data_IF_137551230330
#
_entry.id   IF_137551230330
#
_cell.length_a   1.000
_cell.length_b   1.000
_cell.length_c   1.000
_cell.angle_alpha   90.00
_cell.angle_beta   90.00
_cell.angle_gamma   90.00
#
_symmetry.space_group_name_H-M   'P 1'
#
loop_
_entity.id
_entity.type
_entity.pdbx_description
1 polymer ?
#
# COMPACT_ATOMS: atom_id res chain seq x y z
N UNK A 1 4.52 27.84 -8.98
CA UNK A 1 4.10 26.62 -9.74
C UNK A 1 3.12 25.96 -9.60
N UNK A 2 2.45 25.18 -11.23
CA UNK A 2 0.84 25.37 -10.81
C UNK A 2 0.39 24.32 -10.04
N UNK A 3 -0.99 24.45 -9.13
CA UNK A 3 -1.54 23.61 -8.35
C UNK A 3 -1.50 21.97 -8.38
N UNK A 4 -1.69 21.60 -9.59
CA UNK A 4 -1.60 20.07 -10.69
C UNK A 4 -0.28 19.64 -10.79
N UNK A 5 0.33 20.66 -11.05
CA UNK A 5 1.96 20.29 -11.16
C UNK A 5 2.65 19.89 -9.53
N UNK A 6 2.32 20.52 -8.32
CA UNK A 6 2.54 20.76 -7.45
C UNK A 6 1.89 19.03 -6.34
N UNK A 7 0.68 18.52 -6.82
CA UNK A 7 -0.49 17.72 -6.97
C UNK A 7 0.87 16.27 -7.07
N UNK A 8 1.32 16.39 -8.47
CA UNK A 8 1.90 15.07 -9.41
C UNK A 8 3.09 15.20 -8.49
N UNK A 9 4.13 15.82 -7.97
CA UNK A 9 5.15 15.73 -7.47
C UNK A 9 4.87 15.11 -6.18
N UNK A 10 4.02 15.48 -5.49
CA UNK A 10 3.88 15.28 -4.10
C UNK A 10 3.32 13.56 -3.99
N UNK A 11 2.25 13.12 -5.22
CA UNK A 11 2.12 11.71 -5.24
C UNK A 11 2.80 11.16 -5.44
N UNK A 12 3.92 11.53 -6.53
CA UNK A 12 5.14 10.50 -6.96
C UNK A 12 6.28 10.49 -5.51
N UNK A 13 6.42 11.85 -4.68
CA UNK A 13 7.25 11.38 -3.64
C UNK A 13 6.44 10.59 -2.34
N UNK A 14 5.22 10.52 -2.37
CA UNK A 14 4.54 9.28 -1.45
C UNK A 14 4.71 8.79 -1.98
N UNK A 15 4.69 7.75 -3.22
CA UNK A 15 4.65 6.49 -3.59
C UNK A 15 6.13 6.09 -3.29
N UNK A 16 7.26 6.98 -4.18
CA UNK A 16 8.52 6.99 -3.87
C UNK A 16 9.22 6.66 -2.16
N UNK A 17 8.45 7.50 -1.46
CA UNK A 17 8.76 6.91 0.14
C UNK A 17 8.51 6.13 0.64
N UNK A 18 7.32 5.81 0.18
CA UNK A 18 6.65 4.29 0.54
C UNK A 18 7.09 2.83 0.18
N UNK A 19 7.69 3.05 -1.15
CA UNK A 19 8.33 2.51 -1.50
C UNK A 19 10.31 2.02 -1.01
N UNK A 20 10.40 3.20 0.15
CA UNK A 20 11.79 2.93 0.42
C UNK A 20 11.57 1.84 1.86
N UNK A 21 10.42 1.36 2.17
CA UNK A 21 10.54 0.62 3.18
C UNK A 21 12.17 -0.81 3.24
N UNK A 22 11.65 -1.37 2.40
CA UNK A 22 12.78 -2.19 2.38
C UNK A 22 14.51 -1.81 2.56
N UNK A 23 14.66 -0.40 1.92
CA UNK A 23 16.18 0.54 2.12
C UNK A 23 15.99 0.59 3.83
N UNK A 24 15.37 0.45 4.60
CA UNK A 24 15.84 0.94 5.84
C UNK A 24 15.17 -0.21 6.76
N UNK A 25 14.37 -1.32 6.36
CA UNK A 25 14.11 -2.27 6.82
C UNK A 25 15.40 -3.33 6.82
N UNK A 26 15.63 -3.76 5.78
CA UNK A 26 16.70 -4.93 5.33
C UNK A 26 17.88 -4.44 6.27
N UNK A 27 18.46 -3.46 6.30
CA UNK A 27 19.70 -3.19 7.26
C UNK A 27 19.19 -3.53 8.59
N UNK A 28 18.23 -3.69 9.19
CA UNK A 28 17.92 -4.13 10.54
C UNK A 28 17.82 -5.75 10.68
N UNK A 29 17.41 -5.93 9.36
CA UNK A 29 17.39 -7.48 9.30
C UNK A 29 18.82 -8.28 9.37
N UNK A 30 19.65 -7.45 8.45
CA UNK A 30 20.90 -8.07 8.27
C UNK A 30 21.33 -7.86 9.78
N UNK A 31 21.22 -7.17 10.83
CA UNK A 31 21.55 -6.94 11.87
C UNK A 31 21.05 -7.95 13.35
N UNK A 32 20.01 -8.87 13.12
CA UNK A 32 19.57 -9.43 13.24
C UNK A 32 18.15 -9.18 14.20
N UNK A 33 17.65 -8.09 13.78
CA UNK A 33 16.12 -7.43 14.15
C UNK A 33 15.07 -8.07 13.97
N UNK A 34 14.59 -8.47 14.62
CA UNK A 34 13.12 -9.22 13.85
C UNK A 34 11.92 -8.11 13.59
N UNK A 35 11.14 -8.75 12.90
CA UNK A 35 10.16 -8.01 12.34
C UNK A 35 9.25 -6.74 13.41
N UNK A 36 8.95 -7.48 14.80
CA UNK A 36 8.03 -7.15 15.63
C UNK A 36 8.60 -5.70 15.84
N UNK A 37 10.21 -5.91 16.33
CA UNK A 37 10.40 -5.02 17.04
C UNK A 37 11.15 -3.58 16.19
N UNK A 38 10.93 -3.75 14.79
CA UNK A 38 11.06 -2.96 13.85
C UNK A 38 10.26 -2.20 13.64
N UNK A 39 8.91 -3.07 13.76
CA UNK A 39 7.39 -2.71 13.50
C UNK A 39 7.14 -1.77 14.54
N UNK A 40 7.79 -2.13 15.57
CA UNK A 40 7.21 -1.32 16.93
C UNK A 40 7.83 0.28 17.14
N UNK A 41 9.22 0.29 16.89
CA UNK A 41 10.04 1.47 16.40
C UNK A 41 9.30 2.13 15.65
N UNK A 42 9.16 1.50 14.46
CA UNK A 42 8.48 2.40 13.30
C UNK A 42 7.19 2.91 13.61
N UNK A 43 6.19 2.28 14.03
CA UNK A 43 4.84 3.03 14.87
C UNK A 43 5.52 4.37 15.97
N UNK A 44 6.44 4.08 16.55
CA UNK A 44 6.35 4.86 17.63
C UNK A 44 7.18 5.86 17.67
N UNK A 45 7.97 5.92 16.69
CA UNK A 45 8.60 7.42 15.76
C UNK A 45 7.49 7.99 14.68
N UNK A 46 6.53 7.41 14.44
CA UNK A 46 5.46 7.97 13.23
C UNK A 46 4.37 8.09 14.03
N UNK A 47 4.05 8.07 15.28
CA UNK A 47 2.68 8.32 16.36
C UNK A 47 2.94 9.88 16.22
N UNK A 48 4.45 10.44 17.00
CA UNK A 48 4.38 11.30 17.66
C UNK A 48 4.54 12.58 16.51
N UNK A 49 4.90 12.49 15.00
CA UNK A 49 4.97 13.36 13.99
C UNK A 49 3.28 13.28 13.21
N UNK A 50 2.73 12.65 13.53
CA UNK A 50 1.36 12.46 13.17
C UNK A 50 0.26 13.13 14.11
N UNK A 51 0.62 13.20 15.30
CA UNK A 51 0.05 14.54 16.27
C UNK A 51 0.52 15.27 16.20
N UNK A 52 1.88 15.76 15.93
CA UNK A 52 2.00 17.48 15.95
C UNK A 52 1.55 17.81 14.54
N UNK A 53 1.70 17.06 13.44
CA UNK A 53 0.73 17.36 12.09
C UNK A 53 -0.59 17.31 12.64
N UNK A 54 -1.35 16.65 13.49
CA UNK A 54 -3.00 16.59 13.58
C UNK A 54 -2.77 18.08 14.72
N UNK A 55 -2.24 18.48 15.22
CA UNK A 55 -1.97 19.95 16.25
C UNK A 55 -2.07 21.17 15.53
N UNK A 56 -1.23 20.78 14.56
CA UNK A 56 -0.83 22.09 13.53
C UNK A 56 -1.51 22.45 12.76
N UNK A 57 -2.45 21.32 12.41
CA UNK A 57 -3.59 21.47 11.29
C UNK A 57 -4.78 21.68 12.25
N UNK A 58 -4.53 22.25 13.28
CA UNK A 58 -5.98 22.80 14.17
C UNK A 58 -6.91 21.51 14.05
N UNK A 59 -6.45 20.43 14.10
CA UNK A 59 -7.60 19.59 14.33
C UNK A 59 -7.48 18.82 15.85
N UNK A 60 -8.49 18.31 16.56
CA UNK A 60 -9.29 17.96 17.56
C UNK A 60 -8.67 16.37 17.75
N UNK A 61 -7.92 16.29 19.03
CA UNK A 61 -7.71 14.45 18.88
C UNK A 61 -9.59 13.87 19.61
N UNK A 62 -9.82 14.27 19.69
CA UNK A 62 -11.19 13.71 20.67
C UNK A 62 -11.76 12.83 19.38
N UNK A 63 -12.43 11.49 20.08
CA UNK A 63 -12.93 10.08 19.51
C UNK A 63 -14.16 9.92 20.20
N UNK A 64 -15.38 9.48 19.48
CA UNK A 64 -16.61 9.07 20.04
C UNK A 64 -16.06 7.70 20.48
N UNK A 65 -16.97 7.20 21.72
CA UNK A 65 -16.85 6.02 22.18
C UNK A 65 -17.36 4.65 20.64
N UNK A 66 -18.19 5.45 20.04
CA UNK A 66 -18.57 4.52 19.02
C UNK A 66 -17.42 4.35 17.23
N UNK A 67 -16.91 5.62 18.05
CA UNK A 67 -15.29 5.10 16.84
C UNK A 67 -14.20 4.98 17.02
N UNK A 68 -14.39 4.40 18.39
CA UNK A 68 -12.71 3.86 18.90
C UNK A 68 -12.97 2.27 18.66
N UNK A 69 -14.20 2.01 18.84
CA UNK A 69 -13.68 0.36 18.58
C UNK A 69 -13.29 -0.17 16.96
N UNK A 70 -14.62 0.83 16.27
CA UNK A 70 -14.09 0.42 14.50
C UNK A 70 -12.17 0.83 14.66
N UNK A 71 -11.49 2.44 15.05
CA UNK A 71 -10.55 2.33 15.13
C UNK A 71 -10.07 1.23 15.34
N UNK A 72 -9.96 1.08 16.49
CA UNK A 72 -8.96 -0.48 17.41
C UNK A 72 -9.13 -1.86 16.46
N UNK A 73 -10.27 -2.42 15.47
CA UNK A 73 -9.97 -3.11 14.76
C UNK A 73 -9.47 -2.23 13.47
N UNK A 74 -9.53 -1.52 12.83
CA UNK A 74 -8.58 -1.27 11.50
C UNK A 74 -7.49 -1.16 12.43
N UNK A 75 -6.88 -0.42 13.30
CA UNK A 75 -5.83 -0.61 13.80
C UNK A 75 -4.96 -1.72 13.81
N UNK A 76 -5.67 -2.86 14.18
CA UNK A 76 -4.84 -4.08 14.52
C UNK A 76 -5.18 -4.81 12.92
N UNK A 77 -5.87 -4.60 12.16
CA UNK A 77 -5.35 -5.06 10.43
C UNK A 77 -4.39 -4.50 9.91
N UNK A 78 -4.45 -3.14 10.39
CA UNK A 78 -3.14 -2.35 9.22
C UNK A 78 -1.77 -2.89 10.13
N UNK A 79 -1.97 -3.19 11.54
CA UNK A 79 -0.67 -3.59 12.11
C UNK A 79 -0.31 -5.36 11.42
N UNK A 80 -1.27 -5.97 11.20
CA UNK A 80 -1.20 -7.14 10.76
C UNK A 80 -1.06 -7.15 9.36
N UNK A 81 -1.41 -6.42 8.43
CA UNK A 81 -0.89 -6.37 7.07
C UNK A 81 0.75 -5.49 7.11
N UNK A 82 1.23 -4.77 8.25
CA UNK A 82 2.68 -4.41 8.07
C UNK A 82 3.51 -5.77 8.50
N UNK A 83 3.15 -6.16 9.79
CA UNK A 83 3.32 -7.31 10.13
C UNK A 83 3.90 -8.66 9.03
N UNK A 84 3.08 -9.34 8.26
CA UNK A 84 3.32 -10.30 7.35
C UNK A 84 4.35 -9.53 6.59
N UNK A 85 3.52 -8.53 6.30
CA UNK A 85 4.66 -7.56 4.67
C UNK A 85 6.10 -8.18 5.24
N UNK A 86 6.75 -7.08 6.52
CA UNK A 86 7.96 -7.10 6.88
C UNK A 86 8.23 -9.02 7.15
N UNK A 87 6.81 -9.60 7.51
CA UNK A 87 7.76 -11.04 7.63
C UNK A 87 8.24 -11.58 5.95
N UNK A 88 7.55 -11.42 5.31
CA UNK A 88 7.68 -11.93 4.23
C UNK A 88 9.24 -11.60 3.11
N UNK A 89 9.48 -10.29 3.99
CA UNK A 89 10.90 -10.33 3.31
C UNK A 89 12.10 -10.92 3.84
N UNK A 90 11.90 -12.14 5.15
CA UNK A 90 12.38 -12.86 5.26
C UNK A 90 12.55 -14.26 4.80
N UNK A 91 11.68 -14.13 3.54
CA UNK A 91 11.77 -15.61 2.59
C UNK A 91 12.10 -15.20 1.38
N UNK A 92 11.54 -13.72 1.08
CA UNK A 92 12.06 -13.35 -0.72
C UNK A 92 12.00 -11.91 -0.72
N UNK A 93 12.73 -11.69 -2.25
CA UNK A 93 12.97 -10.50 -2.57
C UNK A 93 12.18 -9.50 -2.09
N UNK A 94 12.66 -8.24 -1.23
CA UNK A 94 11.41 -7.21 -0.83
C UNK A 94 10.75 -6.50 -1.61
N UNK A 95 11.43 -6.20 -3.59
CA UNK A 95 11.04 -5.92 -4.60
C UNK A 95 10.10 -6.50 -5.27
N UNK A 96 9.80 -8.04 -4.96
CA UNK A 96 8.61 -8.59 -5.32
C UNK A 96 7.70 -8.79 -4.30
N UNK A 97 7.82 -8.49 -2.73
CA UNK A 97 7.05 -8.59 -1.83
C UNK A 97 6.32 -7.49 -1.99
N UNK A 98 6.76 -6.38 -2.29
CA UNK A 98 6.60 -5.00 -2.42
C UNK A 98 5.70 -4.61 -4.15
N UNK A 99 5.44 -5.29 -4.78
CA UNK A 99 4.75 -5.58 -6.04
C UNK A 99 3.65 -6.65 -5.83
N UNK A 100 3.90 -7.66 -5.09
CA UNK A 100 2.41 -8.62 -5.16
C UNK A 100 1.91 -7.84 -3.75
N UNK A 101 2.40 -6.97 -3.25
CA UNK A 101 1.26 -6.32 -1.86
C UNK A 101 0.38 -5.35 -2.80
N UNK A 102 1.15 -4.59 -3.62
CA UNK A 102 0.57 -3.94 -5.13
C UNK A 102 -1.18 -4.40 -5.73
N UNK A 103 -1.42 -5.76 -5.26
CA UNK A 103 -2.34 -6.09 -6.23
C UNK A 103 -3.73 -5.92 -4.63
N UNK A 104 -3.60 -5.49 -4.04
CA UNK A 104 -4.06 -4.84 -2.78
C UNK A 104 -5.56 -4.30 -4.02
N UNK A 105 -5.51 -2.96 -4.61
CA UNK A 105 -6.85 -2.67 -5.18
C UNK A 105 -7.67 -3.71 -5.82
N UNK A 106 -7.52 -4.78 -6.53
CA UNK A 106 -7.88 -5.85 -7.21
C UNK A 106 -8.93 -6.50 -6.06
N UNK A 107 -8.06 -6.74 -4.87
CA UNK A 107 -8.54 -7.51 -3.76
C UNK A 107 -9.71 -6.64 -3.08
N UNK A 108 -9.82 -5.10 -2.67
CA UNK A 108 -10.06 -4.19 -2.62
C UNK A 108 -11.82 -4.12 -3.78
N UNK A 109 -11.43 -4.05 -4.89
CA UNK A 109 -12.25 -4.59 -6.28
C UNK A 109 -13.07 -5.49 -5.67
N UNK A 110 -12.55 -7.07 -5.82
CA UNK A 110 -13.50 -8.58 -4.99
C UNK A 110 -14.16 -8.27 -3.90
N UNK A 111 -13.64 -7.44 -2.94
CA UNK A 111 -14.13 -7.72 -1.71
C UNK A 111 -15.95 -6.47 -1.49
N UNK A 112 -15.81 -5.62 -2.68
CA UNK A 112 -16.70 -4.92 -3.19
C UNK A 112 -17.93 -5.38 -3.80
N UNK A 113 -17.73 -6.56 -5.03
CA UNK A 113 -18.42 -6.97 -5.68
C UNK A 113 -18.53 -8.38 -4.42
N UNK A 114 -18.19 -8.92 -3.92
CA UNK A 114 -18.40 -10.06 -3.04
C UNK A 114 -19.34 -9.81 -1.76
N UNK A 115 -18.95 -8.85 -1.40
CA UNK A 115 -19.76 -8.61 0.48
C UNK A 115 -20.55 -7.54 -0.07
N UNK A 116 -20.31 -6.21 -1.30
CA UNK A 116 -21.65 -4.98 -1.46
C UNK A 116 -22.21 -5.46 -2.65
N UNK A 117 -21.72 -6.30 -3.36
CA UNK A 117 -22.40 -6.71 -4.52
C UNK A 117 -22.56 -5.69 -5.35
N UNK A 118 -21.38 -5.03 -5.48
CA UNK A 118 -21.49 -4.56 -6.66
C UNK A 118 -20.41 -4.91 -8.01
N UNK A 119 -21.02 -4.36 -8.96
CA UNK A 119 -20.46 -5.42 -10.72
C UNK A 119 -19.45 -4.68 -10.66
N UNK A 120 -18.61 -6.19 -11.41
CA UNK A 120 -17.16 -6.10 -11.78
C UNK A 120 -17.12 -5.66 -12.93
N UNK A 121 -16.54 -4.78 -13.42
CA UNK A 121 -16.49 -4.29 -14.84
C UNK A 121 -15.59 -5.11 -15.79
N UNK A 122 -15.68 -5.63 -17.19
CA UNK A 122 -15.00 -6.60 -18.06
C UNK A 122 -13.54 -6.02 -18.06
N UNK A 123 -13.22 -4.80 -17.64
CA UNK A 123 -12.05 -4.47 -17.45
C UNK A 123 -11.48 -4.57 -16.03
N UNK A 124 -11.95 -4.24 -15.12
CA UNK A 124 -11.31 -5.20 -13.98
C UNK A 124 -11.27 -6.77 -13.98
N UNK A 125 -11.95 -7.74 -14.63
CA UNK A 125 -11.41 -8.98 -14.89
C UNK A 125 -10.71 -9.76 -15.65
N UNK A 126 -10.46 -8.44 -16.76
CA UNK A 126 -9.06 -8.65 -17.03
C UNK A 126 -8.34 -8.40 -16.74
N UNK A 127 -7.61 -7.16 -16.17
CA UNK A 127 -7.04 -7.05 -15.22
C UNK A 127 -6.61 -7.84 -14.21
N UNK A 128 -7.79 -8.64 -13.11
CA UNK A 128 -7.36 -9.67 -12.84
C UNK A 128 -6.55 -10.22 -13.30
N UNK A 129 -7.00 -10.89 -14.69
CA UNK A 129 -6.20 -12.11 -15.38
C UNK A 129 -4.74 -11.94 -15.81
N UNK A 130 -4.43 -10.48 -15.64
CA UNK A 130 -3.37 -10.49 -16.34
C UNK A 130 -2.14 -10.19 -15.09
N UNK A 131 -2.75 -9.51 -13.85
CA UNK A 131 -2.07 -9.53 -12.65
C UNK A 131 -2.29 -11.51 -12.36
N UNK A 132 -2.80 -11.94 -12.53
CA UNK A 132 -2.82 -13.71 -12.07
C UNK A 132 -1.58 -13.77 -12.90
N UNK A 133 -1.67 -13.59 -14.29
CA UNK A 133 -0.16 -14.21 -15.83
C UNK A 133 0.98 -13.83 -14.98
N UNK A 134 0.73 -11.87 -14.38
CA UNK A 134 2.22 -11.48 -13.90
C UNK A 134 3.49 -12.38 -12.77
N UNK A 135 1.66 -12.40 -11.79
CA UNK A 135 2.05 -13.36 -10.79
C UNK A 135 2.76 -15.16 -11.13
N UNK A 136 2.17 -15.49 -11.91
CA UNK A 136 2.92 -16.92 -12.77
C UNK A 136 4.54 -16.56 -13.24
N UNK A 137 4.62 -15.37 -13.53
CA UNK A 137 5.76 -15.25 -14.14
C UNK A 137 6.56 -15.09 -12.91
N UNK A 138 6.24 -14.69 -11.91
CA UNK A 138 7.30 -14.80 -10.63
C UNK A 138 7.38 -15.97 -10.39
N UNK A 139 6.73 -16.85 -10.39
CA UNK A 139 7.20 -17.94 -9.84
C UNK A 139 7.88 -18.82 -10.70
N UNK A 140 9.36 -19.50 -10.15
CA UNK A 140 10.48 -20.35 -10.69
C UNK A 140 10.24 -21.40 -10.32
N UNK A 141 9.46 -22.01 -9.70
CA UNK A 141 9.20 -23.52 -9.55
C UNK A 141 10.63 -24.24 -9.60
N UNK A 142 10.95 -24.81 -8.34
CA UNK A 142 12.41 -25.31 -8.33
C UNK A 142 13.30 -24.62 -6.87
N UNK A 143 14.82 -25.37 -6.80
CA UNK A 143 15.28 -24.89 -5.52
C UNK A 143 16.06 -23.76 -5.42
N UNK A 144 15.11 -23.02 -6.77
CA UNK A 144 15.73 -21.18 -7.05
C UNK A 144 14.85 -20.42 -6.76
N UNK A 145 13.59 -20.58 -6.33
CA UNK A 145 12.60 -19.70 -6.08
C UNK A 145 12.50 -18.04 -5.59
N UNK A 146 12.32 -17.38 -6.43
CA UNK A 146 11.80 -16.49 -6.28
C UNK A 146 10.77 -16.34 -5.66
N UNK A 147 9.65 -16.73 -5.46
CA UNK A 147 8.47 -16.66 -4.81
C UNK A 147 8.71 -18.23 -3.79
N UNK A 148 8.97 -18.15 -2.59
CA UNK A 148 8.96 -18.80 -1.77
C UNK A 148 7.02 -18.51 -1.11
N UNK A 149 6.86 -20.36 -1.05
CA UNK A 149 5.09 -20.20 -0.75
C UNK A 149 4.85 -19.32 0.52
N UNK A 150 5.66 -19.60 1.84
CA UNK A 150 5.77 -18.57 3.32
C UNK A 150 5.42 -17.45 2.73
N UNK A 151 6.47 -16.76 1.81
CA UNK A 151 6.54 -15.56 1.73
C UNK A 151 5.10 -14.68 0.86
N UNK A 152 4.62 -15.67 -0.39
CA UNK A 152 3.91 -15.28 -0.96
C UNK A 152 2.24 -15.70 -0.17
N UNK A 153 2.09 -16.23 0.40
CA UNK A 153 0.99 -16.31 1.53
C UNK A 153 0.67 -15.21 3.02
N UNK A 154 2.38 -14.96 3.37
CA UNK A 154 2.55 -13.59 4.17
C UNK A 154 2.01 -12.17 3.08
N UNK A 155 2.23 -11.78 2.43
CA UNK A 155 1.95 -11.13 1.03
C UNK A 155 0.44 -10.83 0.76
N UNK A 156 -0.06 -12.10 0.28
CA UNK A 156 -1.47 -11.86 -0.34
C UNK A 156 -2.25 -11.77 1.59
N UNK A 157 -1.80 -12.29 2.64
CA UNK A 157 -2.45 -12.57 3.68
C UNK A 157 -2.57 -9.99 3.96
N UNK A 158 -1.00 -9.82 3.87
CA UNK A 158 -1.27 -8.31 4.63
C UNK A 158 -1.71 -7.53 3.13
N UNK A 159 -1.65 -7.95 2.02
CA UNK A 159 -2.69 -7.36 1.17
C UNK A 159 -4.27 -7.56 1.05
N UNK A 160 -4.67 -8.55 1.74
CA UNK A 160 -6.10 -8.82 1.91
C UNK A 160 -6.26 -8.28 3.18
N UNK A 161 -5.62 -8.20 4.25
CA UNK A 161 -5.45 -7.38 5.58
C UNK A 161 -5.82 -5.93 5.29
N UNK A 162 -4.96 -5.29 4.50
CA UNK A 162 -4.83 -3.94 4.30
C UNK A 162 -6.30 -3.83 3.10
N UNK A 163 -6.53 -4.27 2.01
CA UNK A 163 -7.97 -4.33 1.50
C UNK A 163 -9.21 -4.32 2.32
N UNK A 164 -9.42 -5.16 3.60
CA UNK A 164 -10.04 -5.01 4.13
C UNK A 164 -10.24 -3.65 5.17
N UNK A 165 -9.44 -3.25 5.40
CA UNK A 165 -9.01 -2.32 5.80
C UNK A 165 -9.74 -0.81 5.16
N UNK A 166 -9.42 -1.03 4.28
CA UNK A 166 -9.42 0.15 3.48
C UNK A 166 -11.51 0.39 3.00
N UNK A 167 -11.75 -0.92 2.73
CA UNK A 167 -12.91 -1.38 2.33
C UNK A 167 -14.29 -0.58 3.49
N UNK A 168 -13.13 -1.20 4.98
CA UNK A 168 -13.65 -0.72 6.55
C UNK A 168 -13.90 0.14 6.89
N UNK A 169 -12.81 1.29 6.24
CA UNK A 169 -12.97 2.45 6.70
C UNK A 169 -13.41 3.27 5.69
N UNK A 170 -14.18 2.69 4.51
CA UNK A 170 -15.20 3.68 3.29
C UNK A 170 -16.28 3.33 3.48
N UNK A 171 -16.40 2.13 4.27
CA UNK A 171 -17.58 1.90 5.01
C UNK A 171 -18.14 1.85 5.94
N UNK A 172 -17.70 2.49 6.83
CA UNK A 172 -18.25 2.75 7.92
C UNK A 172 -18.08 4.27 8.05
N UNK A 173 -18.57 4.63 9.21
CA UNK A 173 -18.36 6.45 9.90
C UNK A 173 -17.27 7.23 9.91
N UNK A 174 -15.99 6.33 9.80
CA UNK A 174 -14.63 7.12 9.73
C UNK A 174 -14.23 7.54 8.27
N UNK A 175 -15.67 7.14 7.16
CA UNK A 175 -15.15 7.84 5.88
C UNK A 175 -15.43 9.48 5.67
N UNK A 176 -16.08 9.88 7.18
CA UNK A 176 -16.45 11.02 6.91
C UNK A 176 -15.46 11.91 8.19
N UNK A 177 -14.29 11.17 8.96
CA UNK A 177 -13.54 11.51 9.47
C UNK A 177 -12.14 12.15 8.60
N UNK A 178 -11.58 13.58 9.25
CA UNK A 178 -10.28 13.64 8.61
C UNK A 178 -9.35 12.30 8.21
N UNK A 179 -8.76 12.00 7.33
CA UNK A 179 -7.81 11.31 7.25
C UNK A 179 -6.57 10.91 7.89
N UNK A 180 -5.91 12.20 8.07
CA UNK A 180 -4.93 12.15 8.90
C UNK A 180 -5.15 11.84 10.62
N UNK A 181 -6.40 12.26 11.17
CA UNK A 181 -7.12 11.83 12.27
C UNK A 181 -7.51 9.94 12.31
N UNK A 182 -7.92 9.65 11.02
CA UNK A 182 -8.29 8.04 11.02
C UNK A 182 -6.55 7.47 11.04
N UNK A 183 -5.67 7.99 10.27
CA UNK A 183 -3.82 7.21 9.87
C UNK A 183 -3.72 7.53 11.42
N UNK A 184 -3.89 8.33 12.35
CA UNK A 184 -3.41 8.93 13.58
C UNK A 184 -3.81 7.46 14.64
N UNK A 185 -4.84 7.28 15.29
CA UNK A 185 -5.45 6.45 15.22
C UNK A 185 -5.20 4.80 15.20
N UNK A 186 -5.53 4.44 13.73
CA UNK A 186 -5.13 2.95 13.32
C UNK A 186 -3.88 3.02 13.78
N UNK A 187 -2.71 4.01 13.36
CA UNK A 187 -1.44 3.65 13.56
C UNK A 187 -1.30 3.43 15.19
N UNK A 188 -1.86 4.44 16.46
CA UNK A 188 -1.71 4.59 17.54
C UNK A 188 -2.25 3.30 18.45
N UNK A 189 -3.01 2.74 17.78
CA UNK A 189 -3.89 1.46 18.26
C UNK A 189 -3.11 -0.02 17.86
N UNK A 190 -2.92 0.59 16.45
CA UNK A 190 -1.91 -0.98 15.84
C UNK A 190 -0.33 -1.17 16.56
N UNK A 191 -0.05 0.01 17.15
CA UNK A 191 0.98 -0.11 17.81
C UNK A 191 1.12 -0.71 18.98
N UNK A 192 -0.73 -1.00 19.86
CA UNK A 192 -1.02 -1.51 20.91
C UNK A 192 -0.86 -3.32 20.60
N UNK A 193 -0.89 -3.72 19.37
CA UNK A 193 -0.52 -4.96 19.02
C UNK A 193 1.01 -5.15 19.07
N UNK A 194 1.91 -4.14 18.58
CA UNK A 194 3.15 -5.09 18.74
C UNK A 194 3.50 -4.50 20.13
N UNK A 195 3.30 -4.23 21.07
CA UNK A 195 3.59 -3.88 22.47
C UNK A 195 2.88 -4.71 22.91
N UNK A 196 2.32 -5.67 22.86
CA UNK A 196 1.13 -6.95 23.25
C UNK A 196 2.18 -8.16 22.68
N UNK A 197 2.28 -8.04 21.23
CA UNK A 197 3.51 -9.16 20.98
C UNK A 197 4.93 -9.43 21.76
N UNK A 198 5.05 -7.44 22.05
CA UNK A 198 6.54 -7.69 22.83
C UNK A 198 6.24 -8.04 24.08
N UNK A 199 5.53 -8.66 24.55
CA UNK A 199 5.19 -9.03 25.98
C UNK A 199 5.09 -10.68 25.43
N UNK A 200 4.53 -11.03 24.88
CA UNK A 200 4.40 -12.49 24.48
C UNK A 200 5.46 -13.71 23.91
N UNK A 201 6.20 -12.35 23.13
CA UNK A 201 7.80 -13.14 22.61
C UNK A 201 9.10 -12.64 23.57
N UNK A 202 8.61 -12.22 25.27
CA UNK A 202 10.17 -11.71 25.52
C UNK A 202 10.69 -10.85 25.47
N UNK A 203 10.02 -9.57 24.86
CA UNK A 203 10.63 -8.54 24.92
C UNK A 203 10.64 -7.80 23.16
N UNK A 204 11.48 -6.54 23.52
CA UNK A 204 11.82 -6.09 22.27
C UNK A 204 13.09 -5.62 22.43
N UNK A 205 13.62 -5.99 20.97
CA UNK A 205 15.40 -6.31 20.32
C UNK A 205 15.73 -4.61 20.52
N UNK A 206 15.95 -4.06 21.18
CA UNK A 206 16.64 -2.81 21.28
C UNK A 206 18.07 -2.96 20.69
N UNK A 207 18.34 -1.77 19.65
CA UNK A 207 19.70 -1.82 19.47
C UNK A 207 20.78 -1.25 20.07
N UNK A 208 21.74 -1.36 20.41
CA UNK A 208 22.79 -0.59 21.15
C UNK A 208 23.40 0.53 20.90
N UNK A 209 23.33 1.21 21.59
CA UNK A 209 23.42 2.72 21.43
C UNK A 209 24.69 3.01 20.53
N UNK A 210 25.56 2.39 20.47
CA UNK A 210 27.25 2.79 19.60
C UNK A 210 26.68 2.60 18.22
N UNK A 211 25.51 1.72 17.82
CA UNK A 211 25.21 1.03 16.49
C UNK A 211 23.86 2.12 16.22
N UNK A 212 24.77 3.75 16.03
CA UNK A 212 23.70 5.00 15.65
C UNK A 212 23.03 4.70 14.48
N UNK A 213 23.64 3.67 13.59
CA UNK A 213 23.05 3.57 11.89
C UNK A 213 21.69 2.87 12.17
N UNK A 214 21.86 1.82 13.15
CA UNK A 214 20.42 1.06 13.23
C UNK A 214 19.23 2.59 13.98
N UNK A 215 19.22 3.33 14.82
CA UNK A 215 18.52 3.88 15.27
C UNK A 215 18.05 4.89 13.95
N UNK A 216 19.07 5.65 12.96
CA UNK A 216 19.01 6.10 11.92
C UNK A 216 17.99 5.59 11.00
N UNK A 217 18.08 3.92 10.74
CA UNK A 217 17.01 3.52 9.84
C UNK A 217 15.79 3.66 10.57
N UNK A 218 15.65 3.05 12.17
CA UNK A 218 14.20 2.79 12.61
C UNK A 218 13.88 4.46 12.53
N UNK A 219 14.08 5.42 12.75
CA UNK A 219 13.55 6.42 12.69
C UNK A 219 13.18 7.17 11.20
N UNK A 220 14.18 6.94 9.91
CA UNK A 220 13.75 7.13 8.78
C UNK A 220 12.78 6.38 8.48
N UNK A 221 12.45 5.12 9.03
CA UNK A 221 11.52 3.93 8.40
C UNK A 221 9.98 4.79 9.14
N UNK A 222 10.13 5.10 10.42
CA UNK A 222 8.58 6.07 10.71
C UNK A 222 8.65 7.48 10.24
N UNK A 223 9.68 7.77 9.75
CA UNK A 223 9.61 9.33 9.09
C UNK A 223 8.92 9.06 7.78
N UNK A 224 10.13 8.65 6.77
CA UNK A 224 10.05 8.45 5.13
C UNK A 224 8.38 7.95 4.83
N UNK A 225 9.05 6.64 4.87
CA UNK A 225 7.94 5.65 4.27
C UNK A 225 6.54 5.65 4.93
N UNK A 226 6.52 6.24 6.67
CA UNK A 226 5.36 6.62 7.04
C UNK A 226 4.93 7.83 7.35
N UNK A 227 5.22 8.66 7.77
CA UNK A 227 4.98 10.07 8.12
C UNK A 227 4.79 11.06 6.96
N UNK A 228 5.91 11.49 6.15
CA UNK A 228 5.75 12.07 5.06
C UNK A 228 5.10 11.08 3.69
N UNK A 229 4.93 10.12 3.36
CA UNK A 229 4.53 9.51 2.30
C UNK A 229 3.28 9.74 2.84
N UNK A 230 2.32 9.69 4.17
CA UNK A 230 1.21 10.08 4.08
C UNK A 230 0.49 11.70 3.73
N UNK A 231 1.98 12.29 4.79
CA UNK A 231 1.66 13.99 4.45
C UNK A 231 1.19 14.21 2.60
N UNK A 232 2.88 13.65 2.09
CA UNK A 232 2.13 13.95 0.91
C UNK A 232 1.26 13.41 -0.21
N UNK A 233 0.68 12.00 0.53
CA UNK A 233 -0.56 11.33 -0.13
C UNK A 233 -1.95 12.44 -0.11
N UNK A 234 -1.98 12.75 1.49
CA UNK A 234 -3.09 13.58 1.67
C UNK A 234 -3.29 15.01 0.94
N UNK A 235 -1.88 15.17 0.89
CA UNK A 235 -1.78 16.68 0.09
C UNK A 235 -2.22 16.47 -1.60
N UNK A 236 -1.63 15.43 -2.24
CA UNK A 236 -1.52 15.26 -3.08
C UNK A 236 -3.14 14.55 -3.92
N UNK A 237 -3.94 13.92 -3.19
CA UNK A 237 -5.45 13.87 -3.05
C UNK A 237 -5.89 15.13 -3.10
N UNK A 238 -5.85 16.23 -2.25
CA UNK A 238 -6.46 17.80 -2.04
C UNK A 238 -5.96 18.73 -3.40
N UNK A 239 -4.98 18.17 -4.08
CA UNK A 239 -4.71 18.66 -5.20
C UNK A 239 -5.10 18.67 -7.28
N UNK A 240 -4.73 17.04 -6.62
CA UNK A 240 -5.52 16.14 -8.32
C UNK A 240 -6.21 15.23 -8.26
N UNK A 241 -6.63 15.21 -6.56
CA UNK A 241 -8.04 13.70 -6.83
C UNK A 241 -7.34 12.45 -6.12
N UNK A 242 -8.35 11.22 -5.89
CA UNK A 242 -7.37 10.01 -5.34
C UNK A 242 -7.41 9.26 -6.43
N UNK A 243 -7.71 9.43 -7.67
CA UNK A 243 -7.80 8.64 -8.60
C UNK A 243 -6.23 8.85 -9.22
N UNK A 244 -5.79 10.03 -9.47
CA UNK A 244 -4.42 10.11 -10.19
C UNK A 244 -3.13 10.10 -8.93
N UNK A 245 -3.57 10.09 -7.69
CA UNK A 245 -2.80 9.89 -6.51
C UNK A 245 -2.58 8.59 -6.49
N UNK A 246 -3.78 7.68 -6.49
CA UNK A 246 -3.30 6.15 -6.43
C UNK A 246 -2.59 5.38 -7.54
N UNK A 247 -2.90 5.99 -8.92
CA UNK A 247 -2.42 5.49 -10.37
C UNK A 247 -0.82 5.61 -9.93
N UNK A 248 -0.22 7.01 -8.96
CA UNK A 248 0.97 7.12 -8.73
C UNK A 248 1.80 6.39 -7.34
N UNK A 249 0.87 5.68 -7.07
CA UNK A 249 0.94 4.44 -6.02
C UNK A 249 1.70 3.41 -6.95
N UNK A 250 1.75 3.29 -8.36
CA UNK A 250 2.31 2.16 -8.97
C UNK A 250 4.35 3.22 -9.23
N UNK A 251 4.37 3.64 -8.03
CA UNK A 251 6.32 4.31 -8.23
C UNK A 251 6.65 3.01 -7.16
N UNK A 252 5.44 2.89 -5.93
CA UNK A 252 5.62 2.59 -4.91
C UNK A 252 6.59 1.15 -5.51
N UNK A 253 5.87 -0.06 -5.69
CA UNK A 253 6.87 -0.93 -5.98
C UNK A 253 7.59 -0.98 -6.96
N UNK A 254 8.20 -0.07 -8.11
CA UNK A 254 9.08 0.64 -9.10
C UNK A 254 10.20 1.07 -8.20
N UNK A 255 9.83 1.89 -7.20
CA UNK A 255 11.16 2.52 -6.28
C UNK A 255 11.51 1.10 -4.96
N UNK A 256 10.70 0.10 -4.74
CA UNK A 256 11.27 -0.81 -4.03
C UNK A 256 12.32 -1.89 -4.49
N UNK A 257 11.97 -2.42 -6.11
CA UNK A 257 12.94 -3.35 -6.42
C UNK A 257 13.72 -2.03 -7.13
N UNK A 258 14.20 -0.90 -7.72
CA UNK A 258 15.18 0.03 -7.85
C UNK A 258 15.96 -0.06 -6.22
N UNK A 259 15.56 0.12 -5.14
CA UNK A 259 16.53 -0.07 -4.10
C UNK A 259 17.13 -1.50 -3.90
N UNK A 260 15.92 -2.58 -4.21
CA UNK A 260 16.16 -3.72 -4.09
C UNK A 260 17.61 -4.26 -5.18
N UNK A 261 17.35 -3.76 -6.47
CA UNK A 261 18.48 -3.95 -7.29
C UNK A 261 19.89 -3.47 -7.38
N UNK A 262 19.92 -2.21 -6.41
CA UNK A 262 20.79 -0.99 -6.52
C UNK A 262 21.74 -1.17 -5.19
N UNK A 263 20.97 -1.39 -3.90
CA UNK A 263 21.43 -1.51 -2.29
C UNK A 263 21.78 -2.63 -1.95
N UNK A 264 20.73 -3.65 -2.62
CA UNK A 264 21.07 -4.97 -1.67
C UNK A 264 21.49 -5.96 -2.94
N UNK A 265 21.60 -5.73 -4.16
CA UNK A 265 22.46 -6.66 -4.91
C UNK A 265 21.08 -7.81 -5.89
N UNK A 266 19.96 -7.41 -5.24
CA UNK A 266 18.84 -8.42 -5.97
C UNK A 266 19.06 -8.37 -7.59
N UNK A 267 18.84 -9.39 -7.97
CA UNK A 267 18.75 -9.90 -9.05
C UNK A 267 17.36 -9.97 -9.82
N UNK A 268 17.24 -9.52 -10.92
CA UNK A 268 15.48 -9.07 -11.55
C UNK A 268 15.97 -10.40 -13.06
N UNK A 269 15.51 -11.28 -12.98
CA UNK A 269 15.77 -11.68 -14.09
C UNK A 269 14.64 -11.28 -15.19
N UNK A 270 14.65 -11.24 -16.93
CA UNK A 270 13.66 -10.88 -17.69
C UNK A 270 12.29 -11.17 -17.85
N UNK A 271 12.25 -12.10 -17.27
CA UNK A 271 10.81 -13.06 -16.96
C UNK A 271 9.80 -12.12 -15.63
N UNK A 272 10.96 -12.22 -14.66
CA UNK A 272 10.98 -11.25 -13.42
C UNK A 272 10.23 -9.70 -13.62
N UNK A 273 10.87 -9.46 -14.35
CA UNK A 273 10.84 -7.59 -15.05
C UNK A 273 9.27 -7.90 -15.65
N UNK A 274 8.90 -8.75 -16.91
CA UNK A 274 7.80 -8.69 -17.53
C UNK A 274 7.06 -8.97 -16.69
N UNK A 275 6.85 -10.06 -15.24
CA UNK A 275 5.95 -10.16 -14.18
C UNK A 275 5.43 -9.01 -13.52
N UNK A 276 6.51 -8.24 -13.09
CA UNK A 276 6.27 -7.08 -12.28
C UNK A 276 5.86 -6.18 -13.06
N UNK A 277 6.14 -5.49 -14.35
CA UNK A 277 5.85 -4.22 -15.37
C UNK A 277 3.88 -4.82 -15.56
N UNK A 278 3.65 -6.51 -15.76
CA UNK A 278 1.90 -6.61 -15.93
C UNK A 278 1.43 -6.74 -14.64
N UNK A 279 1.50 -6.63 -13.69
CA UNK A 279 1.02 -6.77 -12.51
C UNK A 279 0.72 -5.14 -12.29
N UNK A 280 2.15 -4.07 -12.27
CA UNK A 280 2.15 -3.01 -12.14
C UNK A 280 0.55 -2.09 -12.94
N UNK A 281 0.86 -3.02 -14.55
CA UNK A 281 -0.15 -2.28 -15.44
C UNK A 281 -1.18 -2.31 -14.81
N UNK A 282 -1.40 -3.78 -14.84
CA UNK A 282 -3.15 -4.26 -14.66
C UNK A 282 -3.91 -3.53 -13.13
N UNK A 283 -2.98 -3.34 -12.05
CA UNK A 283 -3.18 -2.85 -11.22
C UNK A 283 -3.65 -1.22 -11.45
N UNK A 284 -2.62 -0.20 -11.99
CA UNK A 284 -2.85 0.77 -12.62
C UNK A 284 -3.96 1.07 -13.48
N UNK A 285 -4.31 0.31 -14.37
CA UNK A 285 -5.57 0.08 -14.92
C UNK A 285 -6.96 0.09 -14.09
N UNK A 286 -6.48 -0.54 -13.35
CA UNK A 286 -7.66 -1.28 -12.24
C UNK A 286 -8.48 0.41 -11.71
N UNK A 287 -6.98 0.99 -11.20
CA UNK A 287 -6.95 2.09 -10.64
C UNK A 287 -8.00 3.14 -11.17
N UNK A 288 -7.35 3.40 -12.39
CA UNK A 288 -7.47 4.80 -13.26
C UNK A 288 -9.15 4.13 -13.71
N UNK A 289 -9.79 2.54 -14.14
CA UNK A 289 -11.21 2.33 -14.46
C UNK A 289 -12.36 3.25 -13.79
N UNK A 290 -11.84 3.04 -12.89
CA UNK A 290 -13.15 3.46 -11.87
C UNK A 290 -13.37 5.13 -12.13
N UNK A 291 -12.47 5.82 -12.69
CA UNK A 291 -12.60 7.22 -13.41
C UNK A 291 -12.71 7.29 -14.60
N UNK A 292 -12.49 6.41 -15.47
CA UNK A 292 -12.80 6.35 -16.80
C UNK A 292 -14.06 6.16 -17.11
N UNK A 293 -15.15 5.46 -16.36
CA UNK A 293 -15.98 4.91 -16.57
C UNK A 293 -17.11 6.39 -17.25
N UNK A 294 -16.81 7.27 -16.24
CA UNK A 294 -18.17 8.16 -16.30
C UNK A 294 -17.94 9.15 -18.07
N UNK A 295 -15.93 9.15 -17.87
CA UNK A 295 -15.85 10.36 -19.01
C UNK A 295 -16.37 9.48 -20.80
N UNK A 296 -16.17 8.18 -20.18
CA UNK A 296 -16.98 7.30 -21.59
C UNK A 296 -17.96 7.10 -21.85
N UNK A 297 -18.74 7.21 -20.78
CA UNK A 297 -20.54 7.40 -21.00
C UNK A 297 -20.48 8.66 -21.39
N UNK A 298 -19.96 9.85 -21.13
CA UNK A 298 -20.19 11.10 -21.24
C UNK A 298 -19.60 11.54 -23.03
N UNK A 299 -19.01 10.63 -23.33
CA UNK A 299 -18.10 10.55 -24.51
C UNK A 299 -18.96 10.14 -25.59
N UNK A 300 -19.48 8.62 -25.20
CA UNK A 300 -20.27 7.87 -25.65
C UNK A 300 -21.96 8.57 -25.61
N UNK A 301 -22.39 9.42 -24.84
CA UNK A 301 -23.69 10.24 -25.19
C UNK A 301 -23.19 11.73 -26.08
N UNK A 302 -21.74 12.05 -25.56
CA UNK A 302 -21.80 13.07 -27.07
C UNK A 302 -21.85 12.42 -28.79
N UNK A 303 -21.49 11.39 -28.63
CA UNK A 303 -21.09 11.18 -30.33
C UNK A 303 -22.21 10.07 -30.55
N UNK A 304 -23.50 10.12 -30.35
CA UNK A 304 -24.16 9.03 -30.39
C UNK A 304 -24.62 8.57 -32.17
N UNK A 305 -23.99 9.65 -33.32
CA UNK A 305 -24.07 8.84 -34.56
C UNK A 305 -23.09 7.80 -34.44
N UNK A 306 -22.25 7.57 -34.24
CA UNK A 306 -20.69 6.20 -34.29
C UNK A 306 -21.69 4.93 -33.89
N UNK A 307 -23.01 4.81 -33.37
CA UNK A 307 -23.37 3.66 -33.02
C UNK A 307 -24.50 3.07 -33.54
N UNK A 308 -25.34 4.30 -34.33
CA UNK A 308 -26.40 3.87 -34.94
C UNK A 308 -25.73 3.08 -36.52
N UNK A 309 -24.80 3.15 -36.95
CA UNK A 309 -24.14 2.44 -38.13
C UNK A 309 -24.08 1.41 -38.25
N UNK A 310 -24.03 0.61 -37.25
CA UNK A 310 -23.94 -0.88 -37.31
C UNK A 310 -24.83 -1.59 -37.25
N UNK A 311 -26.30 -0.98 -36.91
CA UNK A 311 -27.41 -1.58 -36.92
C UNK A 311 -28.43 -1.83 -38.25
N UNK A 312 -28.01 -0.60 -39.47
CA UNK A 312 -28.38 -0.35 -40.82
C UNK A 312 -27.86 -1.55 -41.57
N UNK A 313 -26.84 -2.12 -41.68
CA UNK A 313 -26.24 -2.84 -42.77
C UNK A 313 -26.49 -4.83 -42.34
N UNK A 314 -27.46 -4.88 -42.47
CA UNK A 314 -27.38 -6.63 -42.10
C UNK A 314 -29.33 -6.29 -42.20
N UNK A 315 -29.39 -6.72 -43.63
CA UNK A 315 -30.73 -6.52 -43.93
C UNK A 315 -30.51 -7.44 -45.73
#
# INVERSE_FOLDING_TARGET
MNKKVKGYILGAIAAASYGMNPLFALPLYAEGMDPDSVLFFRYMFAIPVLGLMLKLRGRDFGISRADALPLLGFGVLFALSSLTLFQSYNYMDAGIASTLLFVYPILVALIMALVFRERLGVQTLLCILVASVGIGLLYKGGDGATLSLTGTLLVVGSALSYAVYLVGVNKTRLKDMATLKVTFYVLLFGWGLFVARAFMNGGIQVPPPEKWYLWANLFALGLLPTAISLLCTTAAILYIGSTPTAILGALEPVTAVFFGITVFGETVSVREAAGLVLIICAVSIVVAGGSITPHLVRLRKMFPALIKRKKRGGA
#
